data_IF_636287428988
#
_entry.id   IF_636287428988
#
_cell.length_a   1.000
_cell.length_b   1.000
_cell.length_c   1.000
_cell.angle_alpha   90.00
_cell.angle_beta   90.00
_cell.angle_gamma   90.00
#
_symmetry.space_group_name_H-M   'P 1'
#
loop_
_entity.id
_entity.type
_entity.pdbx_description
1 polymer ?
#
# COMPACT_ATOMS: atom_id res chain seq x y z
N UNK A 1 19.67 25.52 35.64
CA UNK A 1 17.87 25.26 33.99
C UNK A 1 18.53 24.09 33.89
N UNK A 2 18.02 23.51 33.40
CA UNK A 2 17.53 21.86 32.71
C UNK A 2 17.17 22.03 31.20
N UNK A 3 18.64 22.25 30.87
CA UNK A 3 18.83 22.28 29.26
C UNK A 3 18.07 20.85 28.80
N UNK A 4 16.63 20.79 28.23
CA UNK A 4 16.39 19.48 27.56
C UNK A 4 16.17 20.01 25.89
N UNK A 5 17.24 20.06 25.06
CA UNK A 5 17.44 19.32 23.95
C UNK A 5 16.84 18.15 23.88
N UNK A 6 15.29 17.60 24.14
CA UNK A 6 15.11 16.42 23.58
C UNK A 6 15.17 16.57 21.59
N UNK A 7 16.44 15.65 21.60
CA UNK A 7 16.30 15.42 20.16
C UNK A 7 15.36 14.54 19.93
N UNK A 8 14.58 14.53 18.81
CA UNK A 8 13.22 13.85 18.67
C UNK A 8 13.69 12.69 18.58
N UNK A 9 13.57 11.43 18.82
CA UNK A 9 13.79 10.13 18.06
C UNK A 9 12.50 9.95 17.91
N UNK A 10 12.29 8.90 16.71
CA UNK A 10 11.19 8.06 16.10
C UNK A 10 11.47 6.82 16.79
N UNK A 11 10.47 5.99 17.83
CA UNK A 11 10.19 4.93 17.95
C UNK A 11 10.72 3.85 16.69
N UNK A 12 11.12 2.89 16.92
CA UNK A 12 11.22 1.08 16.44
C UNK A 12 10.39 0.79 14.89
N UNK A 13 9.04 1.13 15.94
CA UNK A 13 7.79 0.79 15.13
C UNK A 13 7.11 2.25 15.31
N UNK A 14 7.04 3.09 14.68
CA UNK A 14 6.18 4.57 14.71
C UNK A 14 4.76 4.31 13.99
N UNK A 15 4.09 5.25 14.63
CA UNK A 15 3.08 5.24 14.39
C UNK A 15 2.55 6.50 13.40
N UNK A 16 1.71 6.79 11.98
CA UNK A 16 1.73 7.32 10.94
C UNK A 16 2.13 8.76 12.17
N UNK A 17 1.15 9.23 13.23
CA UNK A 17 1.15 9.94 14.15
C UNK A 17 2.19 10.27 14.71
N UNK A 18 2.75 9.86 14.72
CA UNK A 18 4.53 10.15 15.45
C UNK A 18 5.51 10.44 13.95
N UNK A 19 5.50 9.85 13.26
CA UNK A 19 6.33 10.06 12.06
C UNK A 19 6.11 11.23 11.57
N UNK A 20 4.48 11.75 11.52
CA UNK A 20 4.04 13.32 11.25
C UNK A 20 4.54 14.20 12.27
N UNK A 21 4.23 13.77 13.65
CA UNK A 21 4.84 14.76 14.62
C UNK A 21 6.38 15.14 14.45
N UNK A 22 7.48 14.05 14.03
CA UNK A 22 8.58 14.13 13.93
C UNK A 22 8.74 14.59 13.19
N UNK A 23 8.14 14.58 11.51
CA UNK A 23 8.65 15.10 10.51
C UNK A 23 8.44 16.93 10.36
N UNK A 24 7.40 17.22 11.71
CA UNK A 24 7.05 18.33 11.61
C UNK A 24 7.85 19.04 12.79
N UNK A 25 8.73 18.57 14.03
CA UNK A 25 9.82 18.82 14.59
C UNK A 25 11.28 19.28 13.95
N UNK A 26 11.47 18.83 12.77
CA UNK A 26 12.43 18.90 12.16
C UNK A 26 12.27 19.70 10.60
N UNK A 27 11.09 19.71 10.52
CA UNK A 27 10.86 21.28 9.38
C UNK A 27 10.02 22.01 10.21
N UNK A 28 10.56 22.56 11.20
CA UNK A 28 10.24 23.68 12.32
C UNK A 28 8.37 24.09 12.50
N UNK A 29 7.82 22.75 12.77
CA UNK A 29 6.16 22.85 12.81
C UNK A 29 5.39 22.29 11.40
N UNK A 30 5.88 22.44 10.61
CA UNK A 30 5.35 22.30 9.56
C UNK A 30 5.69 20.91 8.47
N UNK A 31 4.50 20.50 8.00
CA UNK A 31 4.89 19.43 7.16
C UNK A 31 4.90 19.77 5.53
N UNK A 32 6.31 19.09 5.07
CA UNK A 32 6.84 19.66 3.52
C UNK A 32 5.32 18.59 2.67
N UNK A 33 5.26 20.03 1.36
CA UNK A 33 3.89 19.32 0.56
C UNK A 33 3.80 18.19 -0.29
N UNK A 34 5.23 17.92 -0.50
CA UNK A 34 5.20 16.54 -1.09
C UNK A 34 5.14 15.20 0.08
N UNK A 35 5.61 15.01 1.05
CA UNK A 35 5.54 14.66 2.11
C UNK A 35 4.09 14.17 2.45
N UNK A 36 3.32 15.83 3.01
CA UNK A 36 2.36 15.68 3.42
C UNK A 36 0.84 14.95 2.32
N UNK A 37 1.26 14.93 0.78
CA UNK A 37 0.84 14.33 0.26
C UNK A 37 0.61 12.95 0.63
N UNK A 38 1.65 12.06 0.32
CA UNK A 38 2.37 10.98 0.38
C UNK A 38 1.85 10.62 1.68
N UNK A 39 1.28 11.29 3.06
CA UNK A 39 1.06 10.89 4.36
C UNK A 39 -0.38 10.84 4.08
N UNK A 40 -1.10 11.68 3.47
CA UNK A 40 -2.38 12.13 3.54
C UNK A 40 -3.04 10.76 2.83
N UNK A 41 -2.48 9.90 1.91
CA UNK A 41 -3.19 9.05 1.16
C UNK A 41 -2.86 7.54 1.57
N UNK A 42 -1.51 7.76 2.82
CA UNK A 42 -1.24 6.68 3.98
C UNK A 42 -2.75 6.36 4.59
N UNK A 43 -2.70 7.71 5.45
CA UNK A 43 -3.68 7.55 6.56
C UNK A 43 -4.87 7.09 6.00
N UNK A 44 -5.52 7.71 4.70
CA UNK A 44 -6.38 7.10 4.20
C UNK A 44 -6.79 5.82 3.67
N UNK A 45 -5.55 5.07 3.56
CA UNK A 45 -5.36 3.53 3.37
C UNK A 45 -5.34 2.93 4.43
N UNK A 46 -4.52 3.83 5.86
CA UNK A 46 -4.81 3.23 7.11
C UNK A 46 -6.28 3.44 7.55
N UNK A 47 -7.06 3.95 7.71
CA UNK A 47 -8.44 3.94 8.14
C UNK A 47 -9.41 3.37 6.72
N UNK A 48 -8.85 2.85 5.65
CA UNK A 48 -10.11 2.00 4.78
C UNK A 48 -10.90 0.98 5.40
N UNK A 49 -10.32 0.53 6.48
CA UNK A 49 -11.26 -1.08 7.38
C UNK A 49 -11.73 -0.11 8.12
N UNK A 50 -11.44 0.73 8.92
CA UNK A 50 -12.13 1.64 10.30
C UNK A 50 -13.23 2.14 10.07
N UNK A 51 -13.26 2.76 8.87
CA UNK A 51 -13.58 4.05 8.70
C UNK A 51 -15.03 3.49 8.11
N UNK A 52 -16.22 3.96 8.60
CA UNK A 52 -17.74 3.75 8.10
C UNK A 52 -18.54 3.91 6.57
N UNK A 53 -17.55 4.58 5.95
CA UNK A 53 -17.91 4.99 3.99
C UNK A 53 -17.55 3.66 3.46
N UNK A 54 -18.36 3.71 2.95
CA UNK A 54 -18.26 2.56 1.65
C UNK A 54 -16.90 2.71 0.92
N UNK A 55 -16.28 1.99 0.51
CA UNK A 55 -14.97 1.21 -0.18
C UNK A 55 -14.58 0.37 -1.18
N UNK A 56 -13.84 -0.03 -2.10
CA UNK A 56 -13.62 -1.00 -2.46
C UNK A 56 -13.19 -2.39 -2.09
N UNK A 57 -12.30 -1.91 -0.88
CA UNK A 57 -12.59 -3.35 0.18
C UNK A 57 -14.00 -4.18 0.36
N UNK A 58 -14.69 -2.37 0.88
CA UNK A 58 -15.94 -3.26 1.58
C UNK A 58 -16.95 -3.32 0.70
N UNK A 59 -16.44 -3.13 -0.78
CA UNK A 59 -17.67 -3.96 -2.08
C UNK A 59 -17.06 -5.76 -2.15
N UNK A 60 -16.00 -5.77 -1.71
CA UNK A 60 -15.16 -6.86 -2.13
C UNK A 60 -16.22 -8.00 -1.05
N UNK A 61 -16.12 -7.64 -0.10
CA UNK A 61 -16.65 -8.21 1.30
C UNK A 61 -18.10 -8.34 1.49
N UNK A 62 -18.60 -7.66 0.76
CA UNK A 62 -20.07 -7.35 0.84
C UNK A 62 -20.89 -8.61 0.23
N UNK A 63 -21.07 -9.69 1.28
CA UNK A 63 -21.71 -10.88 0.79
C UNK A 63 -23.14 -10.78 -0.09
N UNK A 64 -24.02 -9.58 0.20
CA UNK A 64 -25.20 -9.04 -0.55
C UNK A 64 -24.68 -9.30 -2.03
N UNK A 65 -23.40 -8.79 -2.69
CA UNK A 65 -23.13 -9.14 -3.81
C UNK A 65 -22.72 -10.18 -4.37
N UNK A 66 -22.18 -11.41 -3.33
CA UNK A 66 -21.98 -12.77 -3.73
C UNK A 66 -22.88 -13.79 -4.35
N UNK A 67 -22.33 -14.29 -5.34
CA UNK A 67 -22.96 -15.39 -5.93
C UNK A 67 -23.19 -16.88 -5.47
N UNK A 68 -24.27 -16.85 -4.68
CA UNK A 68 -24.72 -17.62 -3.46
C UNK A 68 -24.58 -19.07 -4.52
N UNK A 69 -25.16 -19.42 -5.49
CA UNK A 69 -25.58 -20.43 -6.19
C UNK A 69 -24.10 -21.27 -6.42
N UNK A 70 -22.84 -20.43 -6.99
CA UNK A 70 -21.54 -20.68 -7.60
C UNK A 70 -20.74 -21.34 -6.22
N UNK A 71 -21.18 -19.95 -4.70
CA UNK A 71 -20.27 -20.53 -3.82
C UNK A 71 -20.83 -21.27 -2.48
N UNK A 72 -21.72 -22.33 -2.71
CA UNK A 72 -23.02 -23.22 -2.05
C UNK A 72 -23.14 -22.30 -0.55
N UNK A 73 -23.42 -21.54 -1.16
CA UNK A 73 -24.48 -20.22 -0.08
C UNK A 73 -25.70 -20.23 0.18
N UNK A 74 -26.30 -19.85 0.96
CA UNK A 74 -27.60 -19.31 1.71
C UNK A 74 -27.92 -18.92 2.56
N UNK A 75 -28.85 -17.98 2.64
CA UNK A 75 -29.69 -16.96 3.18
C UNK A 75 -30.26 -17.75 4.56
N UNK A 76 -29.70 -17.71 6.20
CA UNK A 76 -30.87 -17.92 6.91
C UNK A 76 -31.88 -17.34 7.92
N UNK A 77 -32.84 -17.76 8.23
CA UNK A 77 -33.99 -17.06 9.12
C UNK A 77 -33.87 -16.06 9.85
N UNK A 78 -32.42 -15.56 9.95
CA UNK A 78 -31.79 -14.30 10.10
C UNK A 78 -31.31 -13.31 9.17
N UNK A 79 -31.69 -13.54 8.06
CA UNK A 79 -31.24 -12.69 7.04
C UNK A 79 -29.53 -12.93 6.79
N UNK A 80 -28.72 -13.57 7.20
CA UNK A 80 -27.39 -13.99 7.19
C UNK A 80 -26.94 -14.52 6.23
N UNK A 81 -26.05 -14.46 5.53
CA UNK A 81 -25.49 -15.08 4.32
C UNK A 81 -24.01 -15.56 4.64
N UNK A 82 -24.35 -17.12 4.48
CA UNK A 82 -23.29 -18.24 4.80
C UNK A 82 -23.02 -19.36 3.86
N UNK A 83 -22.28 -19.02 3.38
CA UNK A 83 -21.50 -19.47 1.98
C UNK A 83 -20.12 -20.58 2.41
N UNK A 84 -20.39 -21.36 1.73
CA UNK A 84 -19.00 -22.57 2.09
C UNK A 84 -17.55 -22.34 0.99
N UNK A 85 -17.80 -21.80 -0.01
CA UNK A 85 -16.48 -21.47 -0.35
C UNK A 85 -16.85 -19.40 -0.42
N UNK A 86 -15.35 -18.81 -0.32
CA UNK A 86 -15.25 -17.40 -0.81
C UNK A 86 -14.91 -17.10 -2.01
N UNK A 87 -15.41 -15.66 -2.98
CA UNK A 87 -14.88 -15.57 -4.03
C UNK A 87 -14.03 -15.51 -3.95
N UNK A 88 -13.15 -16.04 -5.51
CA UNK A 88 -11.66 -15.72 -5.71
C UNK A 88 -11.35 -14.33 -5.95
N UNK A 89 -10.45 -14.29 -5.85
CA UNK A 89 -9.47 -12.76 -6.51
C UNK A 89 -8.55 -12.69 -7.14
N UNK A 90 -7.74 -12.23 -7.96
CA UNK A 90 -6.36 -12.01 -7.95
C UNK A 90 -6.04 -10.51 -7.72
N UNK A 91 -5.08 -10.13 -6.76
CA UNK A 91 -4.43 -9.17 -6.19
C UNK A 91 -3.02 -9.12 -6.86
N UNK A 92 -3.25 -7.31 -7.47
CA UNK A 92 -1.94 -7.53 -8.22
C UNK A 92 -1.66 -5.85 -7.54
N UNK A 93 -0.14 -5.39 -7.19
CA UNK A 93 0.43 -4.44 -6.37
C UNK A 93 1.02 -3.65 -7.56
N UNK A 94 0.78 -1.85 -7.86
CA UNK A 94 1.27 -1.87 -9.40
C UNK A 94 1.59 -0.42 -9.09
N UNK A 95 2.64 -0.33 -9.59
CA UNK A 95 3.20 1.36 -10.07
C UNK A 95 2.95 2.05 -10.91
N UNK A 96 2.22 2.95 -10.73
CA UNK A 96 1.58 3.76 -12.28
C UNK A 96 1.99 5.36 -11.88
N UNK A 97 1.93 6.18 -12.85
CA UNK A 97 2.12 7.51 -12.90
C UNK A 97 1.77 8.52 -11.97
N UNK A 98 0.09 7.93 -11.41
CA UNK A 98 -0.37 8.59 -10.12
C UNK A 98 0.39 8.08 -8.74
N UNK A 99 0.99 6.71 -8.52
CA UNK A 99 1.39 6.56 -7.36
C UNK A 99 1.50 4.63 -7.11
N UNK A 100 1.31 4.05 -5.74
CA UNK A 100 1.59 2.90 -5.42
C UNK A 100 -0.22 2.26 -5.67
N UNK A 101 -0.55 1.45 -6.48
CA UNK A 101 -1.62 0.95 -5.84
C UNK A 101 -1.83 -0.05 -5.96
N UNK A 102 -3.27 -0.90 -5.37
CA UNK A 102 -3.31 -2.20 -4.57
C UNK A 102 -4.65 -2.88 -5.70
N UNK A 103 -4.51 -3.73 -6.82
CA UNK A 103 -5.98 -4.06 -7.48
C UNK A 103 -6.51 -4.92 -7.14
N UNK A 104 -7.56 -5.34 -7.25
CA UNK A 104 -8.21 -6.85 -7.20
C UNK A 104 -8.71 -7.14 -8.58
N UNK A 105 -9.00 -8.22 -8.80
CA UNK A 105 -9.91 -8.96 -10.27
C UNK A 105 -10.72 -10.06 -9.88
N UNK A 106 -11.78 -9.74 -10.40
CA UNK A 106 -12.56 -11.07 -9.62
C UNK A 106 -12.08 -12.04 -11.13
N UNK A 107 -12.62 -13.62 -10.70
CA UNK A 107 -12.79 -14.78 -11.83
C UNK A 107 -14.15 -15.04 -12.19
N UNK A 108 -13.98 -15.39 -13.57
CA UNK A 108 -15.40 -15.58 -13.87
C UNK A 108 -14.92 -17.17 -14.80
N UNK A 109 -15.13 -18.38 -13.99
CA UNK A 109 -14.77 -19.89 -14.28
C UNK A 109 -12.77 -19.64 -13.81
N UNK A 110 -12.52 -19.41 -14.50
CA UNK A 110 -10.88 -19.77 -14.66
C UNK A 110 -9.87 -18.63 -15.65
N UNK A 111 -10.76 -17.49 -15.69
CA UNK A 111 -10.42 -16.21 -16.27
C UNK A 111 -10.44 -14.89 -15.57
N UNK A 112 -9.70 -14.13 -15.46
CA UNK A 112 -9.72 -12.92 -14.79
C UNK A 112 -10.19 -12.04 -15.60
N UNK A 113 -11.37 -11.33 -14.92
CA UNK A 113 -12.20 -10.51 -15.78
C UNK A 113 -11.80 -8.62 -14.74
N UNK A 114 -11.83 -7.80 -16.21
CA UNK A 114 -11.23 -6.13 -15.74
C UNK A 114 -12.49 -5.83 -16.51
N UNK A 115 -13.59 -5.74 -16.73
CA UNK A 115 -14.45 -5.09 -17.31
C UNK A 115 -16.01 -5.45 -16.41
N UNK A 116 -16.88 -4.70 -16.69
CA UNK A 116 -17.83 -4.78 -15.65
C UNK A 116 -18.63 -5.92 -16.50
N UNK A 117 -19.12 -6.42 -15.34
CA UNK A 117 -19.99 -7.93 -15.16
C UNK A 117 -21.55 -7.71 -14.58
N UNK A 118 -22.26 -8.25 -15.14
CA UNK A 118 -23.80 -8.28 -14.12
C UNK A 118 -24.06 -9.59 -14.54
N UNK A 119 -24.51 -10.27 -13.85
CA UNK A 119 -25.68 -11.58 -13.97
C UNK A 119 -25.06 -12.57 -14.77
N UNK A 120 -23.54 -13.03 -14.59
CA UNK A 120 -22.66 -13.78 -15.15
C UNK A 120 -23.21 -14.54 -14.23
N UNK A 121 -23.22 -16.04 -15.14
CA UNK A 121 -23.72 -17.23 -14.40
C UNK A 121 -21.95 -18.32 -13.88
N UNK A 122 -21.03 -17.49 -14.22
CA UNK A 122 -19.66 -18.00 -14.26
C UNK A 122 -18.85 -16.78 -12.85
N UNK A 123 -19.21 -15.97 -12.33
CA UNK A 123 -18.39 -14.82 -11.81
C UNK A 123 -19.30 -15.12 -10.35
N UNK A 124 -18.05 -15.36 -9.29
CA UNK A 124 -18.48 -15.48 -7.97
C UNK A 124 -19.06 -14.08 -7.32
N UNK A 125 -19.32 -13.40 -8.13
CA UNK A 125 -19.75 -11.78 -7.71
C UNK A 125 -21.19 -11.96 -8.53
N UNK A 126 -22.23 -11.47 -7.75
CA UNK A 126 -23.02 -10.78 -8.94
C UNK A 126 -23.01 -9.78 -10.01
N UNK A 127 -22.43 -8.44 -9.14
CA UNK A 127 -21.97 -7.42 -10.44
C UNK A 127 -20.44 -7.37 -9.74
N UNK A 128 -19.15 -7.09 -10.97
CA UNK A 128 -18.57 -6.72 -10.83
C UNK A 128 -18.28 -5.19 -11.57
N UNK A 129 -18.04 -4.26 -10.95
CA UNK A 129 -17.72 -2.60 -11.55
C UNK A 129 -16.32 -2.43 -11.28
N UNK A 130 -15.30 -2.42 -12.28
CA UNK A 130 -14.36 -1.96 -11.84
C UNK A 130 -13.58 -0.40 -11.74
N UNK A 131 -14.43 0.19 -11.73
CA UNK A 131 -14.66 2.00 -11.75
C UNK A 131 -14.50 1.81 -10.05
N UNK A 132 -15.54 0.91 -9.44
CA UNK A 132 -15.89 1.06 -7.93
C UNK A 132 -14.75 0.02 -7.21
N UNK A 133 -14.76 -1.47 -7.53
CA UNK A 133 -14.22 -2.24 -6.97
C UNK A 133 -12.83 -2.82 -6.98
N UNK A 134 -12.23 -2.53 -8.62
CA UNK A 134 -10.45 -2.45 -8.83
C UNK A 134 -9.77 -1.97 -8.19
N UNK A 135 -9.39 -0.86 -7.57
CA UNK A 135 -8.55 0.12 -7.36
C UNK A 135 -8.80 -0.16 -5.59
N UNK A 136 -8.78 -0.77 -5.05
CA UNK A 136 -8.62 -0.69 -3.37
C UNK A 136 -8.04 0.04 -2.69
N UNK A 137 -6.84 0.54 -2.80
CA UNK A 137 -6.41 1.66 -2.69
C UNK A 137 -5.07 2.15 -3.41
N UNK A 138 -4.95 3.86 -3.21
CA UNK A 138 -3.94 4.69 -3.72
C UNK A 138 -3.03 5.04 -3.16
N UNK A 139 -1.66 4.85 -3.11
CA UNK A 139 -0.68 5.72 -2.09
C UNK A 139 -0.09 6.99 -3.28
N UNK A 140 -0.71 7.89 -3.32
CA UNK A 140 -0.13 8.92 -4.30
C UNK A 140 1.47 9.35 -4.02
N UNK A 141 1.60 9.29 -5.58
CA UNK A 141 3.21 9.49 -5.70
C UNK A 141 4.28 8.81 -5.40
N UNK A 142 4.16 7.17 -4.12
CA UNK A 142 4.86 6.68 -3.51
C UNK A 142 6.21 6.63 -4.63
N UNK A 143 6.19 5.96 -5.98
CA UNK A 143 7.77 6.05 -6.29
C UNK A 143 8.43 7.05 -6.36
N UNK A 144 7.67 8.29 -6.73
CA UNK A 144 8.92 9.36 -7.08
C UNK A 144 9.22 9.90 -5.42
N UNK A 145 8.31 9.30 -3.97
CA UNK A 145 8.91 9.74 -3.06
C UNK A 145 10.22 8.83 -2.49
N UNK A 146 10.07 7.80 -3.02
CA UNK A 146 11.41 6.55 -2.69
C UNK A 146 11.94 7.24 -3.28
N UNK A 147 12.10 8.01 -4.76
CA UNK A 147 13.42 8.46 -5.33
C UNK A 147 13.36 9.21 -4.72
N UNK A 148 12.95 10.16 -4.20
CA UNK A 148 13.61 11.52 -3.32
C UNK A 148 14.10 11.43 -2.39
N UNK A 149 13.90 10.04 -1.58
CA UNK A 149 14.15 9.85 -0.48
C UNK A 149 15.69 9.29 -0.20
N UNK A 150 16.06 8.61 -1.26
CA UNK A 150 17.55 7.89 -1.63
C UNK A 150 18.35 9.64 -1.95
N UNK A 151 17.92 10.45 -3.04
CA UNK A 151 18.39 11.80 -2.86
C UNK A 151 18.51 12.54 -2.01
N UNK A 152 17.89 12.43 -0.99
CA UNK A 152 18.25 14.10 -0.30
C UNK A 152 17.04 13.55 1.29
N UNK A 153 16.35 12.29 1.35
CA UNK A 153 15.30 11.95 2.25
C UNK A 153 15.90 11.50 4.05
N UNK A 154 14.75 12.45 5.04
CA UNK A 154 15.79 12.16 5.95
C UNK A 154 14.88 10.55 6.82
N UNK A 155 15.14 10.52 8.00
CA UNK A 155 14.34 9.78 8.90
C UNK A 155 13.04 8.82 8.88
N UNK A 156 12.24 10.42 9.03
CA UNK A 156 11.19 10.35 8.97
C UNK A 156 10.46 10.00 7.29
N UNK A 157 11.21 10.53 6.50
CA UNK A 157 10.91 10.01 4.76
C UNK A 157 11.01 8.59 4.56
N UNK A 158 11.77 7.67 5.49
CA UNK A 158 12.02 6.48 5.55
C UNK A 158 11.08 5.80 6.01
N UNK A 159 10.88 6.19 7.41
CA UNK A 159 9.43 5.78 8.24
C UNK A 159 8.29 5.93 7.63
N UNK A 160 8.06 6.33 6.78
CA UNK A 160 6.46 6.74 6.44
C UNK A 160 6.38 5.44 5.00
N UNK A 161 7.89 5.21 4.27
CA UNK A 161 7.72 4.41 3.06
C UNK A 161 7.22 2.79 4.03
N UNK A 162 8.26 2.94 5.10
CA UNK A 162 8.31 1.19 5.68
C UNK A 162 6.81 1.34 6.16
N UNK A 163 6.01 2.57 6.68
CA UNK A 163 4.62 2.64 7.17
C UNK A 163 3.53 2.39 6.14
N UNK A 164 4.45 3.10 4.69
CA UNK A 164 3.18 2.63 3.70
C UNK A 164 2.84 0.99 3.61
N UNK A 165 4.45 0.57 3.72
CA UNK A 165 4.34 -1.26 3.31
C UNK A 165 3.68 -1.77 4.22
N UNK A 166 3.35 -1.64 5.67
CA UNK A 166 3.11 -2.11 6.66
C UNK A 166 1.32 -2.40 6.23
N UNK A 167 0.88 -0.73 5.72
CA UNK A 167 -0.38 -0.69 5.58
C UNK A 167 -1.14 -1.20 4.61
N UNK A 168 -0.27 -1.66 3.81
CA UNK A 168 -0.52 -2.32 2.24
C UNK A 168 -0.72 -4.03 2.63
N UNK A 169 0.42 -4.19 3.75
CA UNK A 169 0.60 -5.44 3.66
C UNK A 169 -0.69 -6.10 4.83
N UNK A 170 -1.29 -4.97 5.64
CA UNK A 170 -2.17 -5.66 6.89
C UNK A 170 -3.76 -5.52 5.88
N UNK A 171 -4.07 -4.78 4.39
CA UNK A 171 -4.93 -4.64 3.60
C UNK A 171 -5.09 -6.38 2.83
N UNK A 172 -3.97 -6.60 2.20
CA UNK A 172 -3.52 -8.01 1.49
C UNK A 172 -3.94 -9.19 2.74
N UNK A 173 -3.46 -9.36 4.16
CA UNK A 173 -3.77 -10.23 5.22
C UNK A 173 -5.21 -10.00 5.39
N UNK A 174 -5.55 -8.97 5.39
CA UNK A 174 -7.08 -9.19 5.81
C UNK A 174 -7.94 -9.61 4.92
N UNK A 175 -7.76 -9.29 3.30
CA UNK A 175 -8.46 -9.73 2.01
C UNK A 175 -7.90 -11.25 1.77
N UNK A 176 -6.82 -11.59 2.17
CA UNK A 176 -6.84 -13.01 2.32
C UNK A 176 -7.29 -14.01 3.45
N UNK A 177 -7.96 -13.43 4.25
CA UNK A 177 -8.22 -14.08 5.92
C UNK A 177 -10.58 -14.00 4.90
N UNK A 178 -10.41 -12.87 4.56
CA UNK A 178 -11.89 -13.01 4.24
C UNK A 178 -12.35 -13.39 2.64
N UNK A 179 -11.25 -13.42 1.73
CA UNK A 179 -11.36 -13.89 0.34
C UNK A 179 -10.70 -14.79 -0.14
N UNK A 180 -11.17 -15.52 -1.13
CA UNK A 180 -10.22 -16.80 -1.93
C UNK A 180 -9.35 -15.74 -2.52
N UNK A 181 -8.11 -15.33 -2.43
CA UNK A 181 -6.58 -14.73 -2.97
C UNK A 181 -6.53 -15.85 -3.42
N UNK A 182 -6.52 -15.91 -4.98
CA UNK A 182 -5.52 -17.28 -5.69
C UNK A 182 -4.44 -16.50 -6.28
N UNK A 183 -4.55 -15.65 -6.33
CA UNK A 183 -2.96 -14.70 -6.96
C UNK A 183 -2.73 -13.46 -6.03
N UNK A 184 -1.43 -13.70 -6.06
CA UNK A 184 -0.83 -12.07 -5.41
C UNK A 184 0.64 -11.68 -6.60
N UNK A 185 0.33 -10.41 -7.30
CA UNK A 185 1.58 -10.46 -7.89
C UNK A 185 2.05 -8.77 -8.10
N UNK A 186 2.93 -8.86 -8.63
CA UNK A 186 3.66 -7.22 -9.41
C UNK A 186 5.05 -6.54 -8.01
N UNK A 187 5.02 -5.15 -8.55
CA UNK A 187 6.22 -5.10 -7.98
C UNK A 187 5.55 -4.24 -6.33
N UNK A 188 6.17 -5.25 -5.12
CA UNK A 188 5.88 -4.47 -3.56
C UNK A 188 6.79 -3.47 -3.62
N UNK A 189 5.88 -2.58 -2.61
CA UNK A 189 6.99 -1.07 -2.31
C UNK A 189 8.04 -1.63 -1.82
N UNK A 190 8.43 -2.88 -1.12
CA UNK A 190 9.42 -2.95 -0.73
C UNK A 190 10.79 -3.45 -1.77
N UNK A 191 10.14 -3.96 -2.81
CA UNK A 191 10.87 -4.38 -4.45
C UNK A 191 11.72 -2.94 -4.73
N UNK A 192 10.31 -2.44 -5.35
CA UNK A 192 10.67 -1.12 -5.29
C UNK A 192 11.86 -0.36 -4.43
N UNK A 193 12.00 -0.18 -3.06
CA UNK A 193 12.73 0.54 -2.40
C UNK A 193 14.49 0.24 -2.71
N UNK A 194 13.76 -1.60 -2.57
CA UNK A 194 15.17 -2.27 -2.89
C UNK A 194 16.10 -2.30 -3.85
N UNK A 195 15.54 -1.96 -5.24
CA UNK A 195 15.85 -1.53 -6.75
C UNK A 195 17.00 -0.52 -6.43
N UNK A 196 15.76 0.70 -5.59
CA UNK A 196 16.44 2.33 -5.70
C UNK A 196 17.84 2.49 -4.58
N UNK A 197 17.58 1.67 -3.89
CA UNK A 197 18.72 1.50 -2.91
C UNK A 197 19.72 1.08 -3.61
N UNK A 198 19.87 -0.22 -4.10
CA UNK A 198 20.83 -0.95 -4.59
C UNK A 198 21.52 0.04 -6.50
N UNK A 199 20.69 1.13 -6.93
CA UNK A 199 21.05 1.86 -7.99
C UNK A 199 21.50 3.25 -7.31
N UNK A 200 21.07 3.68 -5.99
CA UNK A 200 21.96 5.11 -5.71
C UNK A 200 23.29 4.16 -5.05
N UNK A 201 23.37 3.20 -4.43
CA UNK A 201 24.77 2.75 -4.17
C UNK A 201 25.65 2.32 -5.01
N UNK A 202 25.26 1.62 -6.62
CA UNK A 202 26.04 1.74 -7.58
C UNK A 202 26.63 3.43 -7.95
N UNK A 203 25.82 4.17 -7.67
CA UNK A 203 26.03 5.72 -8.29
C UNK A 203 27.07 6.04 -7.43
N UNK A 204 26.90 5.89 -5.86
CA UNK A 204 27.79 6.12 -5.09
C UNK A 204 29.32 5.68 -5.01
N UNK A 205 29.43 4.22 -5.32
CA UNK A 205 30.54 3.93 -5.88
C UNK A 205 31.01 3.55 -6.56
N UNK A 206 30.56 4.20 -7.99
CA UNK A 206 31.41 4.51 -8.80
C UNK A 206 31.72 6.73 -8.82
N UNK A 207 31.08 7.30 -7.93
CA UNK A 207 31.91 8.55 -7.32
C UNK A 207 33.27 8.10 -6.33
N UNK A 208 32.94 7.17 -5.88
CA UNK A 208 33.59 6.76 -4.69
C UNK A 208 35.15 6.13 -5.42
N UNK A 209 34.81 5.64 -6.15
CA UNK A 209 36.29 4.87 -7.52
C UNK A 209 36.52 6.10 -7.99
N UNK A 210 35.73 7.00 -8.43
CA UNK A 210 36.02 8.26 -9.60
C UNK A 210 37.16 8.99 -8.40
N UNK A 211 36.56 9.34 -7.21
CA UNK A 211 37.64 9.98 -5.84
C UNK A 211 39.03 9.19 -5.43
N UNK A 212 38.79 7.82 -5.71
CA UNK A 212 39.81 6.98 -5.47
C UNK A 212 40.81 7.24 -6.26
N UNK A 213 40.29 6.88 -7.70
CA UNK A 213 41.50 7.37 -9.03
C UNK A 213 41.81 8.26 -9.39
N UNK A 214 41.08 9.57 -8.84
CA UNK A 214 41.41 11.32 -8.63
C UNK A 214 42.85 11.58 -7.71
N UNK A 215 42.78 10.46 -6.49
CA UNK A 215 43.49 10.18 -5.21
C UNK A 215 43.14 11.42 -3.91
N UNK A 216 41.69 11.70 -4.46
CA UNK A 216 40.92 12.28 -2.62
C UNK A 216 41.04 11.34 -1.96
N UNK A 217 41.43 11.47 -0.89
CA UNK A 217 41.07 10.85 0.79
C UNK A 217 39.79 10.62 1.28
N UNK A 218 38.99 9.31 1.01
CA UNK A 218 37.49 9.81 1.67
C UNK A 218 37.75 9.71 2.74
N UNK A 219 37.18 10.87 3.58
CA UNK A 219 36.97 10.71 5.27
C UNK A 219 35.62 10.25 5.52
N UNK A 220 35.93 9.00 6.37
CA UNK A 220 34.83 8.58 7.06
C UNK A 220 34.92 8.51 8.71
N UNK A 221 34.03 9.83 8.58
CA UNK A 221 33.19 9.99 9.69
C UNK A 221 32.29 8.30 10.56
#
# INVERSE_FOLDING_TARGET
>A
MPGTHNKAQLPSNPTLKEINWFKKQINWGELPPFYHLVASSISESEGILDHGFDNAVKQLIDKRNWNLDLLEGHEDSFGEIHTKYKPRIALHQVFTDRGFELWAQPYAKDVIVDQYIKNNRFMEFRVWDPHSMKNLIRISQLHKFIGFYFERGDKADKAIILHAHKVVHKIITFLQRELNVVKLDGVTIKELYQLCEKDSRASSDEIDIAKIAIGEQINKE
#
